data_IF_051538694855
#
_entry.id   IF_051538694855
#
_cell.length_a   1.000
_cell.length_b   1.000
_cell.length_c   1.000
_cell.angle_alpha   90.00
_cell.angle_beta   90.00
_cell.angle_gamma   90.00
#
_symmetry.space_group_name_H-M   'P 1'
#
loop_
_entity.id
_entity.type
_entity.pdbx_description
1 polymer ?
#
# COMPACT_ATOMS: atom_id res chain seq x y z
N UNK A 1 11.16 8.88 -2.77
CA UNK A 1 10.63 7.36 -2.81
C UNK A 1 11.08 6.18 -2.56
N UNK A 2 9.78 5.87 -2.10
CA UNK A 2 9.33 4.57 -1.00
C UNK A 2 9.71 3.55 -1.93
N UNK A 3 8.79 3.38 -2.68
CA UNK A 3 9.33 2.12 -3.82
C UNK A 3 10.53 1.88 -4.28
N UNK A 4 11.10 2.83 -4.15
CA UNK A 4 12.74 2.30 -4.36
C UNK A 4 13.60 2.14 -3.55
N UNK A 5 13.22 2.08 -2.10
CA UNK A 5 13.96 1.72 -1.21
C UNK A 5 13.21 0.17 -0.20
N UNK A 6 12.15 0.77 -0.50
CA UNK A 6 11.16 -0.64 0.09
C UNK A 6 11.02 -1.94 -0.35
N UNK A 7 11.33 -1.72 -2.27
CA UNK A 7 11.38 -2.94 -2.88
C UNK A 7 12.80 -4.15 -2.59
N UNK A 8 13.79 -3.72 -2.20
CA UNK A 8 14.62 -4.23 -1.21
C UNK A 8 14.53 -5.03 -0.12
N UNK A 9 13.24 -5.02 0.68
CA UNK A 9 12.99 -5.81 1.85
C UNK A 9 11.91 -6.87 1.16
N UNK A 10 12.48 -7.86 2.55
CA UNK A 10 11.73 -9.13 2.29
C UNK A 10 9.83 -9.23 2.60
N UNK A 11 9.91 -8.28 3.36
CA UNK A 11 8.02 -7.73 3.82
C UNK A 11 8.30 -6.45 3.54
N UNK A 12 8.12 -5.30 2.68
CA UNK A 12 7.71 -4.48 2.74
C UNK A 12 6.76 -3.58 3.37
N UNK A 13 6.12 -2.67 4.13
CA UNK A 13 5.44 -2.53 5.18
C UNK A 13 5.23 -0.88 4.97
N UNK A 14 4.23 -0.43 5.96
CA UNK A 14 4.03 0.95 6.42
C UNK A 14 3.49 0.37 8.23
N UNK A 15 3.70 1.88 8.72
CA UNK A 15 3.45 2.28 10.11
C UNK A 15 1.95 2.51 9.68
N UNK A 16 0.86 2.48 10.98
CA UNK A 16 -0.19 3.30 11.42
C UNK A 16 -0.54 3.55 12.83
N UNK A 17 -0.16 4.31 12.98
CA UNK A 17 -0.75 4.72 14.45
C UNK A 17 -1.83 4.95 14.76
N UNK A 18 -1.97 5.42 16.38
CA UNK A 18 -3.27 5.39 16.37
C UNK A 18 -4.99 5.05 16.17
N UNK A 19 -4.93 3.49 15.87
CA UNK A 19 -5.60 2.70 15.30
C UNK A 19 -5.65 3.24 13.95
N UNK A 20 -4.96 3.34 12.99
CA UNK A 20 -5.27 4.15 11.54
C UNK A 20 -5.59 3.09 10.78
N UNK A 21 -6.46 3.60 9.51
CA UNK A 21 -6.53 2.66 8.40
C UNK A 21 -6.13 3.44 7.16
N UNK A 22 -5.00 4.10 6.98
CA UNK A 22 -4.38 4.72 5.69
C UNK A 22 -4.35 4.23 4.73
N UNK A 23 -5.30 4.39 3.49
CA UNK A 23 -5.64 3.51 2.67
C UNK A 23 -4.14 4.04 1.53
N UNK A 24 -3.69 4.83 1.56
CA UNK A 24 -2.75 5.42 0.60
C UNK A 24 -1.34 4.71 0.90
N UNK A 25 -0.95 4.65 2.61
CA UNK A 25 0.04 3.65 3.19
C UNK A 25 0.16 2.48 2.88
N UNK A 26 -1.17 1.75 3.23
CA UNK A 26 -1.35 0.32 2.90
C UNK A 26 -1.34 -0.11 1.59
N UNK A 27 -1.84 0.87 0.68
CA UNK A 27 -1.75 0.03 -0.85
C UNK A 27 -0.22 0.37 -1.65
N UNK A 28 0.14 1.37 -0.84
CA UNK A 28 1.74 1.47 -1.69
C UNK A 28 2.56 0.16 -1.25
N UNK A 29 2.36 -0.12 0.44
CA UNK A 29 3.43 -0.94 0.65
C UNK A 29 2.31 -2.52 0.55
N UNK A 30 1.44 -2.47 0.21
CA UNK A 30 0.76 -3.80 -0.53
C UNK A 30 1.21 -4.33 -2.46
N UNK A 31 1.24 -2.54 -2.56
CA UNK A 31 1.42 -2.56 -4.23
C UNK A 31 2.75 -3.18 -4.76
N UNK A 32 4.12 -2.73 -3.35
CA UNK A 32 5.46 -3.69 -3.92
C UNK A 32 5.88 -4.21 -3.51
N UNK A 33 4.98 -5.08 -2.69
CA UNK A 33 4.91 -6.67 -2.48
C UNK A 33 4.56 -7.31 -3.69
N UNK A 34 3.47 -7.11 -3.82
CA UNK A 34 2.65 -8.04 -5.34
C UNK A 34 3.77 -7.32 -6.75
N UNK A 35 4.15 -6.13 -6.97
CA UNK A 35 5.08 -6.13 -7.95
C UNK A 35 6.45 -6.60 -7.96
N UNK A 36 7.29 -7.05 -6.85
CA UNK A 36 8.17 -7.48 -6.49
C UNK A 36 7.79 -8.97 -5.77
N UNK A 37 7.09 -9.36 -5.98
CA UNK A 37 6.78 -11.04 -5.30
C UNK A 37 7.26 -11.60 -4.05
N UNK A 38 6.65 -10.39 -3.14
CA UNK A 38 7.05 -10.52 -1.51
C UNK A 38 5.62 -11.12 -0.96
N UNK A 39 5.66 -12.17 -0.01
CA UNK A 39 4.82 -12.82 0.37
C UNK A 39 4.25 -12.31 1.37
N UNK A 40 5.02 -11.46 2.20
CA UNK A 40 4.56 -10.43 3.38
C UNK A 40 4.79 -8.84 3.49
N UNK A 41 3.72 -8.17 3.69
CA UNK A 41 3.09 -6.91 3.75
C UNK A 41 2.98 -6.46 5.23
N UNK A 42 4.29 -6.20 5.45
CA UNK A 42 4.33 -5.62 7.19
C UNK A 42 3.57 -4.82 8.03
N UNK A 43 2.65 -4.73 8.26
CA UNK A 43 2.07 -3.90 9.69
C UNK A 43 2.84 -3.57 10.71
N UNK A 44 3.02 -2.01 11.23
CA UNK A 44 3.53 -1.74 12.14
C UNK A 44 2.44 -0.98 12.89
N UNK A 45 1.62 -1.67 13.80
CA UNK A 45 0.15 -1.49 14.55
C UNK A 45 0.36 -1.51 16.10
N UNK A 46 0.16 -0.43 16.86
CA UNK A 46 -0.64 0.84 16.69
C UNK A 46 0.04 1.68 17.86
N UNK A 47 1.16 1.90 17.57
CA UNK A 47 1.65 2.86 19.02
C UNK A 47 0.84 4.17 18.53
N UNK A 48 1.13 4.84 20.00
CA UNK A 48 0.50 5.78 20.52
C UNK A 48 -1.35 5.48 20.30
N UNK A 49 -1.82 3.98 20.73
CA UNK A 49 -3.21 4.27 21.24
C UNK A 49 -3.79 4.20 22.39
N UNK A 50 -4.54 4.67 22.77
CA UNK A 50 -5.07 5.47 24.03
C UNK A 50 -5.24 4.17 25.02
N UNK A 51 -4.98 4.59 26.15
CA UNK A 51 -5.12 3.21 27.01
C UNK A 51 -6.84 2.98 27.35
N UNK A 52 -8.08 3.79 26.77
CA UNK A 52 -9.39 3.96 26.94
C UNK A 52 -9.19 2.72 25.36
N UNK A 53 -8.47 2.13 24.53
CA UNK A 53 -8.44 1.25 23.73
C UNK A 53 -9.38 0.43 24.13
N UNK A 54 -10.08 -0.28 23.23
CA UNK A 54 -10.97 -1.84 23.74
C UNK A 54 -10.49 -2.82 22.77
N UNK A 55 -10.77 -3.93 22.61
CA UNK A 55 -10.80 -5.19 21.88
C UNK A 55 -11.46 -4.79 20.34
N UNK A 56 -12.89 -4.86 20.65
CA UNK A 56 -12.96 -4.41 19.27
C UNK A 56 -12.80 -2.69 18.39
N UNK A 57 -11.77 -2.11 19.23
CA UNK A 57 -11.43 -1.22 18.24
C UNK A 57 -10.14 -1.47 17.65
N UNK A 58 -9.48 -2.31 18.50
CA UNK A 58 -8.56 -2.88 18.31
C UNK A 58 -7.98 -4.15 16.40
N UNK A 59 -9.20 -4.74 17.08
CA UNK A 59 -10.03 -5.82 15.81
C UNK A 59 -10.35 -5.14 14.46
N UNK A 60 -11.03 -4.28 14.49
CA UNK A 60 -11.84 -3.68 13.74
C UNK A 60 -10.10 -2.51 13.08
N UNK A 61 -9.37 -2.23 13.56
CA UNK A 61 -8.07 -1.79 12.84
C UNK A 61 -6.81 -2.53 12.54
N UNK A 62 -6.78 -4.06 12.83
CA UNK A 62 -6.31 -4.64 12.77
C UNK A 62 -7.09 -5.65 10.92
N UNK A 63 -8.16 -6.00 11.29
CA UNK A 63 -9.08 -6.29 10.06
C UNK A 63 -9.29 -5.40 8.65
N UNK A 64 -9.02 -3.97 9.08
CA UNK A 64 -9.11 -3.07 8.23
C UNK A 64 -7.75 -2.93 7.20
N UNK A 65 -6.79 -2.76 8.04
CA UNK A 65 -5.94 -2.45 7.59
C UNK A 65 -5.25 -3.73 6.51
N UNK A 66 -5.58 -5.77 7.27
CA UNK A 66 -5.69 -6.85 6.31
C UNK A 66 -6.29 -6.67 5.26
N UNK A 67 -7.58 -6.14 5.22
CA UNK A 67 -8.37 -5.86 4.04
C UNK A 67 -8.04 -5.14 2.75
N UNK A 68 -6.51 -4.32 3.61
CA UNK A 68 -5.76 -3.43 2.39
C UNK A 68 -4.55 -3.74 1.71
N UNK A 69 -4.29 -5.24 2.28
CA UNK A 69 -3.41 -5.66 2.14
C UNK A 69 -1.96 -6.36 2.89
N UNK A 70 -2.42 -5.60 4.28
CA UNK A 70 -1.13 -6.07 5.06
C UNK A 70 -1.60 -7.81 5.29
N UNK A 71 -0.51 -8.11 5.92
CA UNK A 71 -0.23 -9.87 6.28
C UNK A 71 0.15 -10.37 7.23
N UNK A 72 1.36 -9.21 7.41
CA UNK A 72 2.38 -9.58 8.69
C UNK A 72 1.76 -8.68 9.86
N UNK A 73 1.45 -8.85 11.39
CA UNK A 73 1.74 -7.15 12.20
C UNK A 73 2.88 -7.66 13.08
N UNK A 74 3.15 -6.44 13.21
CA UNK A 74 3.54 -5.81 14.52
C UNK A 74 3.27 -5.31 15.79
N UNK A 75 2.92 -5.61 16.45
CA UNK A 75 2.01 -4.36 17.76
C UNK A 75 2.82 -3.83 18.29
N UNK A 76 2.63 -2.62 18.67
CA UNK A 76 3.96 -1.88 19.13
C UNK A 76 2.98 -1.27 20.17
N UNK A 77 2.97 -1.84 21.71
CA UNK A 77 4.48 -2.72 22.06
C UNK A 77 3.71 -2.80 23.17
N UNK A 78 5.11 -3.74 23.91
CA UNK A 78 4.92 -4.11 24.80
C UNK A 78 6.05 -3.60 25.60
N UNK A 79 5.74 -2.93 26.48
CA UNK A 79 6.91 -1.71 27.41
C UNK A 79 7.96 -2.59 28.23
N UNK A 80 9.02 -2.45 28.52
CA UNK A 80 9.40 -3.12 29.52
C UNK A 80 9.20 -2.56 30.93
N UNK A 81 8.76 -1.14 31.02
CA UNK A 81 7.85 -0.50 32.54
C UNK A 81 7.40 0.52 32.04
N UNK A 82 6.47 0.64 32.63
CA UNK A 82 5.08 2.06 32.76
C UNK A 82 5.98 2.99 33.70
N UNK A 83 7.12 2.74 34.46
CA UNK A 83 7.51 3.65 35.05
C UNK A 83 8.58 4.69 34.58
N UNK A 84 8.31 6.15 34.81
CA UNK A 84 8.87 6.99 33.74
C UNK A 84 8.13 7.71 32.79
N UNK A 85 7.37 8.60 31.88
CA UNK A 85 6.94 9.51 30.93
C UNK A 85 6.56 8.91 29.69
N UNK A 86 7.25 7.64 29.19
CA UNK A 86 6.90 7.75 28.04
C UNK A 86 5.72 7.02 27.45
N UNK A 87 5.47 6.07 28.46
CA UNK A 87 3.51 5.88 28.71
C UNK A 87 2.68 6.91 28.29
N UNK A 88 3.22 8.06 28.50
CA UNK A 88 1.78 8.92 28.65
C UNK A 88 2.08 9.31 26.93
N UNK A 89 3.28 9.18 26.66
CA UNK A 89 3.40 10.18 25.35
C UNK A 89 2.41 9.38 23.66
N UNK A 90 3.23 7.55 24.07
CA UNK A 90 2.93 6.70 22.89
C UNK A 90 2.24 5.28 23.85
N UNK A 91 1.11 5.40 24.21
CA UNK A 91 0.22 4.32 25.03
C UNK A 91 0.07 3.53 23.86
N UNK A 92 0.83 2.01 24.56
CA UNK A 92 0.76 1.16 23.69
C UNK A 92 -0.09 0.06 23.08
N UNK A 93 -0.24 -0.75 22.05
CA UNK A 93 -1.83 -1.64 21.91
C UNK A 93 -1.54 -2.82 22.34
N UNK A 94 -0.45 -3.34 23.01
CA UNK A 94 -0.09 -4.28 23.17
C UNK A 94 0.70 -4.74 24.52
N UNK A 95 -0.01 -4.76 25.63
CA UNK A 95 0.53 -4.31 26.89
C UNK A 95 -0.25 -4.98 27.75
N UNK A 96 -0.17 -5.69 28.89
CA UNK A 96 -0.56 -6.24 29.89
C UNK A 96 -1.64 -5.24 31.23
N UNK A 97 -1.19 -4.00 30.91
CA UNK A 97 -2.35 -2.85 31.73
C UNK A 97 -3.35 -2.40 30.51
N UNK A 98 -3.14 -3.30 29.37
CA UNK A 98 -4.42 -2.75 28.35
C UNK A 98 -5.24 -3.30 29.07
N UNK A 99 -7.27 -2.70 29.45
CA UNK A 99 -8.20 -3.68 29.77
C UNK A 99 -8.94 -5.09 28.80
N UNK A 100 -8.08 -4.67 27.41
CA UNK A 100 -8.75 -6.21 26.88
C UNK A 100 -7.32 -7.06 26.79
N UNK A 101 -5.95 -7.20 27.79
CA UNK A 101 -4.97 -8.30 27.63
C UNK A 101 -5.30 -9.52 27.56
N UNK A 102 -6.70 -9.41 28.47
CA UNK A 102 -6.80 -11.30 29.03
C UNK A 102 -8.21 -12.43 27.33
N UNK A 103 -7.84 -10.77 26.78
CA UNK A 103 -8.53 -11.34 25.38
C UNK A 103 -7.46 -11.44 24.02
N UNK A 104 -6.84 -10.79 24.20
CA UNK A 104 -5.74 -10.74 23.29
C UNK A 104 -5.15 -11.99 22.74
N UNK A 105 -5.37 -13.12 23.32
CA UNK A 105 -5.06 -15.02 22.96
C UNK A 105 -5.50 -15.19 21.79
N UNK A 106 -7.00 -14.40 21.80
CA UNK A 106 -8.01 -15.03 20.84
C UNK A 106 -8.63 -14.18 19.71
N UNK A 107 -7.43 -12.98 19.80
CA UNK A 107 -7.72 -11.73 18.68
C UNK A 107 -6.46 -12.34 17.87
N UNK A 108 -4.90 -12.59 18.60
CA UNK A 108 -3.41 -13.39 17.90
C UNK A 108 -3.98 -14.24 17.93
N UNK A 109 -4.41 -15.43 17.43
CA UNK A 109 -5.09 -16.65 17.11
C UNK A 109 -6.08 -16.13 15.60
N UNK A 110 -6.72 -15.77 15.79
CA UNK A 110 -7.22 -15.10 14.81
C UNK A 110 -6.72 -14.58 13.88
N UNK A 111 -5.84 -13.25 13.86
CA UNK A 111 -4.75 -12.67 13.29
C UNK A 111 -4.07 -13.75 12.90
N UNK A 112 -3.26 -14.69 13.34
CA UNK A 112 -2.56 -15.74 12.96
C UNK A 112 -3.03 -16.55 11.67
N UNK A 113 -4.00 -16.89 11.82
CA UNK A 113 -5.15 -17.62 10.67
C UNK A 113 -4.98 -16.59 9.32
N UNK A 114 -5.45 -15.63 9.47
CA UNK A 114 -5.37 -14.52 8.64
C UNK A 114 -4.25 -14.24 7.96
N UNK A 115 -3.16 -14.07 8.75
CA UNK A 115 -2.00 -13.64 7.80
C UNK A 115 -1.00 -15.10 7.40
N UNK A 116 -1.50 -16.16 8.04
CA UNK A 116 -1.06 -17.30 7.06
C UNK A 116 -2.08 -17.40 5.50
N UNK A 117 -3.65 -17.05 5.70
CA UNK A 117 -4.48 -17.33 4.60
C UNK A 117 -3.99 -15.92 3.77
N UNK A 118 -3.73 -14.70 4.24
CA UNK A 118 -3.62 -13.87 2.97
C UNK A 118 -2.11 -13.53 2.33
N UNK A 119 -1.14 -14.47 2.85
CA UNK A 119 0.07 -14.90 2.20
C UNK A 119 0.13 -15.89 1.57
N UNK A 120 -1.26 -16.47 1.25
CA UNK A 120 -1.31 -17.50 0.28
C UNK A 120 -1.21 -17.16 -0.86
N UNK A 121 -1.40 -17.62 -2.21
CA UNK A 121 -1.74 -17.49 -3.82
C UNK A 121 -1.11 -15.65 -4.48
N UNK A 122 -1.90 -15.54 -5.23
CA UNK A 122 -1.70 -14.27 -5.78
C UNK A 122 -2.70 -13.19 -5.12
N UNK A 123 -2.61 -11.59 -5.25
CA UNK A 123 -3.30 -10.50 -5.38
C UNK A 123 -4.05 -10.38 -6.78
N UNK A 124 -4.91 -10.31 -7.05
CA UNK A 124 -5.80 -10.08 -8.42
C UNK A 124 -6.70 -8.50 -8.05
N UNK A 125 -5.79 -7.59 -8.87
CA UNK A 125 -6.14 -6.35 -9.04
C UNK A 125 -6.65 -6.24 -10.41
N UNK A 126 -7.72 -5.38 -11.50
CA UNK A 126 -7.53 -4.94 -12.96
C UNK A 126 -6.93 -3.54 -12.85
N UNK A 127 -6.98 -2.63 -12.08
CA UNK A 127 -6.40 -1.20 -11.96
C UNK A 127 -4.98 -1.28 -11.73
N UNK A 128 -4.38 -0.16 -12.06
CA UNK A 128 -2.89 0.39 -11.85
C UNK A 128 -2.99 1.56 -11.74
N UNK A 129 -2.10 2.26 -11.07
CA UNK A 129 -2.25 3.92 -11.22
C UNK A 129 -0.82 3.83 -10.85
N UNK A 130 -0.17 4.92 -11.90
CA UNK A 130 1.41 4.96 -11.98
C UNK A 130 1.75 5.97 -10.69
N UNK A 131 2.65 5.21 -10.37
CA UNK A 131 3.46 5.89 -9.05
C UNK A 131 4.16 7.49 -9.40
N UNK A 132 4.30 8.33 -8.53
CA UNK A 132 4.10 9.66 -9.20
C UNK A 132 5.19 10.38 -8.84
N UNK A 133 6.72 9.31 -9.39
CA UNK A 133 8.47 9.91 -9.17
C UNK A 133 8.70 10.94 -10.00
N UNK A 134 8.71 10.79 -11.29
CA UNK A 134 8.79 11.74 -12.19
C UNK A 134 8.84 13.04 -12.18
N UNK A 135 7.31 13.33 -11.74
CA UNK A 135 6.30 14.71 -11.62
C UNK A 135 7.48 15.65 -10.59
N UNK A 136 7.57 15.13 -9.70
CA UNK A 136 8.37 15.22 -8.09
C UNK A 136 10.53 15.07 -8.26
N UNK A 137 10.23 14.34 -9.50
CA UNK A 137 11.96 14.81 -9.44
C UNK A 137 12.43 15.52 -10.52
N UNK A 138 11.27 15.36 -11.37
CA UNK A 138 11.66 17.21 -12.32
C UNK A 138 11.48 18.33 -11.77
N UNK A 139 10.74 18.81 -10.78
CA UNK A 139 10.27 19.76 -10.35
C UNK A 139 8.92 20.46 -10.39
N UNK A 140 7.63 19.65 -11.01
CA UNK A 140 6.71 19.80 -11.31
C UNK A 140 5.86 19.87 -9.59
N UNK A 141 6.18 19.64 -8.89
CA UNK A 141 5.55 19.77 -8.06
C UNK A 141 4.91 18.63 -7.33
N UNK A 142 3.76 18.50 -6.61
CA UNK A 142 2.95 17.34 -5.70
C UNK A 142 1.84 17.24 -6.63
N UNK A 143 1.21 18.02 -7.75
CA UNK A 143 0.03 18.34 -8.33
C UNK A 143 -0.15 16.24 -8.71
N UNK A 144 0.66 15.47 -9.18
CA UNK A 144 0.67 14.42 -9.81
C UNK A 144 0.10 12.87 -8.20
N UNK A 145 1.24 13.71 -7.57
CA UNK A 145 1.25 12.75 -6.00
C UNK A 145 -0.55 12.95 -5.54
N UNK A 146 -0.75 14.20 -5.04
CA UNK A 146 -2.48 14.50 -5.14
C UNK A 146 -3.46 13.58 -5.60
N UNK A 147 -3.24 13.98 -7.36
CA UNK A 147 -3.88 13.02 -8.23
C UNK A 147 -4.21 11.68 -8.03
N UNK A 148 -2.86 11.12 -7.83
CA UNK A 148 -2.79 9.72 -7.91
C UNK A 148 -3.01 9.13 -6.52
N UNK A 149 -2.85 9.78 -5.44
CA UNK A 149 -3.72 9.09 -3.94
C UNK A 149 -5.19 9.49 -3.84
N UNK A 150 -5.67 10.82 -4.11
CA UNK A 150 -6.99 11.08 -4.70
C UNK A 150 -7.92 9.68 -5.35
N UNK A 151 -7.03 9.39 -6.51
CA UNK A 151 -8.23 8.46 -6.94
C UNK A 151 -7.87 6.96 -6.54
N UNK A 152 -6.55 6.79 -6.43
CA UNK A 152 -6.67 5.45 -5.29
C UNK A 152 -7.89 5.72 -4.17
N UNK A 153 -7.61 6.40 -3.39
CA UNK A 153 -8.77 6.59 -2.32
C UNK A 153 -10.55 6.43 -2.74
N UNK A 154 -10.54 7.21 -4.00
CA UNK A 154 -11.77 7.07 -4.47
C UNK A 154 -12.37 6.06 -5.57
N UNK A 155 -11.09 5.13 -5.92
CA UNK A 155 -11.32 3.64 -6.41
C UNK A 155 -11.91 2.91 -5.17
N UNK A 156 -11.29 2.77 -4.46
CA UNK A 156 -10.84 1.91 -3.25
C UNK A 156 -12.09 2.57 -2.70
N UNK A 157 -12.53 3.14 -2.57
CA UNK A 157 -14.22 3.16 -1.66
C UNK A 157 -15.36 2.40 -2.45
N UNK A 158 -15.19 2.96 -3.81
CA UNK A 158 -16.14 2.24 -4.86
C UNK A 158 -15.98 0.85 -5.06
N UNK A 159 -14.87 0.28 -3.88
CA UNK A 159 -14.68 -0.92 -3.96
C UNK A 159 -14.06 -1.83 -4.97
N UNK A 160 -13.08 -1.21 -5.64
CA UNK A 160 -12.52 -1.62 -6.62
C UNK A 160 -10.79 -1.61 -5.99
N UNK A 161 -10.54 -2.76 -6.20
CA UNK A 161 -8.60 -2.71 -5.50
C UNK A 161 -7.77 -2.29 -7.08
N UNK A 162 -6.83 -2.47 -6.47
CA UNK A 162 -5.54 -1.72 -7.61
C UNK A 162 -4.19 -2.18 -6.79
N UNK A 163 -3.28 -1.82 -7.46
CA UNK A 163 -1.84 -1.22 -6.95
C UNK A 163 -1.31 0.03 -7.92
N UNK A 164 -0.91 0.69 -6.95
CA UNK A 164 0.51 1.52 -7.11
C UNK A 164 1.54 0.99 -8.06
N UNK A 165 1.88 1.40 -9.27
CA UNK A 165 3.15 0.52 -10.46
C UNK A 165 4.09 1.72 -10.49
N UNK A 166 5.21 1.25 -9.85
CA UNK A 166 6.58 1.99 -10.32
C UNK A 166 6.81 2.04 -11.57
N UNK A 167 7.63 2.72 -12.30
CA UNK A 167 8.06 3.01 -13.31
C UNK A 167 9.17 1.32 -13.66
N UNK A 168 9.98 0.61 -12.61
CA UNK A 168 10.69 -0.36 -12.90
C UNK A 168 9.57 -1.32 -13.25
N UNK A 169 8.45 -1.56 -12.66
CA UNK A 169 7.58 -2.24 -12.80
C UNK A 169 7.00 -2.57 -14.11
N UNK A 170 6.52 -0.95 -14.61
CA UNK A 170 6.08 -0.85 -15.64
C UNK A 170 6.77 -1.30 -16.70
N UNK A 171 8.30 -1.21 -16.81
CA UNK A 171 9.58 -1.39 -17.96
C UNK A 171 9.41 -3.10 -17.89
N UNK A 172 9.32 -3.84 -16.62
CA UNK A 172 9.42 -5.38 -17.23
C UNK A 172 8.05 -5.71 -17.31
N UNK A 173 6.76 -5.25 -17.04
CA UNK A 173 5.98 -5.58 -17.86
C UNK A 173 5.84 -6.32 -18.98
N UNK A 174 5.11 -6.89 -19.38
CA UNK A 174 4.63 -7.64 -20.79
C UNK A 174 3.07 -7.25 -21.15
N UNK A 175 3.03 -6.62 -22.24
CA UNK A 175 1.80 -6.33 -22.72
C UNK A 175 1.25 -7.12 -23.82
N UNK A 176 0.23 -7.94 -23.14
CA UNK A 176 -0.49 -9.30 -23.92
C UNK A 176 -1.48 -9.33 -23.71
N UNK A 177 -2.59 -9.38 -25.01
CA UNK A 177 -4.33 -9.19 -24.96
C UNK A 177 -4.81 -8.35 -23.82
N UNK A 178 -4.40 -7.43 -23.82
CA UNK A 178 -5.41 -5.80 -23.84
C UNK A 178 -4.98 -5.96 -22.19
N UNK A 179 -3.40 -6.53 -21.68
CA UNK A 179 -3.27 -6.31 -20.71
C UNK A 179 -1.77 -6.16 -19.74
N UNK A 180 -1.62 -5.72 -19.30
CA UNK A 180 -0.01 -5.67 -18.50
C UNK A 180 0.27 -6.85 -17.60
N UNK A 181 1.08 -7.34 -17.61
CA UNK A 181 1.46 -8.40 -16.65
C UNK A 181 2.82 -8.68 -16.49
N UNK A 182 2.99 -8.35 -14.91
CA UNK A 182 4.44 -8.05 -14.29
C UNK A 182 4.08 -9.25 -12.90
N UNK A 183 4.94 -9.86 -12.29
CA UNK A 183 5.30 -10.22 -11.31
C UNK A 183 3.81 -11.44 -11.46
N UNK A 184 3.36 -11.80 -9.90
CA UNK A 184 2.01 -12.80 -10.64
C UNK A 184 0.17 -11.44 -10.72
N UNK A 185 0.43 -10.46 -11.00
CA UNK A 185 -0.65 -9.12 -11.34
C UNK A 185 -0.43 -9.59 -12.90
N UNK A 186 -2.09 -8.91 -13.40
CA UNK A 186 -2.62 -8.99 -14.31
C UNK A 186 -3.35 -7.23 -14.60
N UNK A 187 -2.92 -6.74 -15.16
CA UNK A 187 -4.26 -5.38 -15.36
C UNK A 187 -4.44 -4.43 -16.43
N UNK A 188 -5.71 -4.72 -16.48
CA UNK A 188 -6.71 -4.22 -17.49
C UNK A 188 -6.69 -2.65 -17.52
N UNK A 189 -6.27 -1.81 -16.72
CA UNK A 189 -6.36 -0.33 -16.87
C UNK A 189 -5.18 0.23 -16.33
N UNK A 190 -4.87 1.25 -17.00
CA UNK A 190 -3.58 1.75 -16.09
C UNK A 190 -4.20 3.37 -15.71
N UNK A 191 -4.08 4.01 -14.78
CA UNK A 191 -4.44 5.32 -14.71
C UNK A 191 -3.22 6.20 -14.40
N UNK A 192 -3.15 7.26 -15.69
CA UNK A 192 -2.11 8.30 -15.52
C UNK A 192 -2.09 9.73 -14.35
N UNK A 193 -1.83 9.83 -13.36
CA UNK A 193 -2.08 10.99 -12.75
C UNK A 193 -1.66 12.42 -13.15
N UNK A 194 -1.83 13.20 -13.71
CA UNK A 194 -1.21 14.34 -13.76
C UNK A 194 0.27 14.49 -13.97
N UNK A 195 0.78 12.84 -14.90
CA UNK A 195 2.12 12.97 -14.99
C UNK A 195 2.93 13.86 -15.99
N UNK A 196 2.87 15.44 -15.88
CA UNK A 196 3.10 16.74 -16.59
C UNK A 196 5.23 15.74 -17.37
N UNK A 197 5.67 15.39 -16.39
CA UNK A 197 7.05 14.57 -16.54
C UNK A 197 6.85 13.00 -16.74
N UNK A 198 6.86 12.08 -17.61
CA UNK A 198 7.21 10.75 -17.44
C UNK A 198 8.32 10.13 -18.20
N UNK A 199 8.78 9.34 -18.30
CA UNK A 199 9.59 8.55 -18.83
C UNK A 199 9.54 8.13 -20.62
N UNK A 200 10.64 8.40 -21.42
CA UNK A 200 9.51 7.87 -22.65
C UNK A 200 9.71 6.69 -23.03
N UNK A 201 10.00 5.20 -22.06
CA UNK A 201 10.14 4.14 -22.01
C UNK A 201 8.43 3.82 -21.33
N UNK A 202 8.22 4.45 -20.62
CA UNK A 202 6.91 4.22 -19.75
C UNK A 202 5.95 4.69 -20.61
N UNK A 203 6.10 6.03 -21.38
CA UNK A 203 4.88 6.53 -22.46
C UNK A 203 5.20 5.43 -23.26
N UNK A 204 6.35 4.62 -24.21
CA UNK A 204 5.99 3.75 -25.01
C UNK A 204 5.37 2.87 -24.48
N UNK A 205 5.82 2.08 -23.46
CA UNK A 205 4.70 0.67 -23.05
C UNK A 205 3.60 1.36 -22.52
N UNK A 206 2.82 2.18 -22.21
CA UNK A 206 1.54 2.82 -22.28
C UNK A 206 0.72 2.91 -23.55
N UNK A 207 1.28 3.88 -24.40
CA UNK A 207 0.95 3.56 -26.16
C UNK A 207 0.84 2.13 -26.26
N UNK A 208 1.90 1.12 -26.74
CA UNK A 208 1.40 -0.40 -27.02
C UNK A 208 0.63 -1.13 -25.81
N UNK A 209 0.57 -0.46 -24.60
CA UNK A 209 -0.52 -1.41 -24.07
C UNK A 209 -2.10 -1.06 -24.65
N UNK A 210 -2.26 0.69 -24.92
CA UNK A 210 -3.43 0.82 -25.19
C UNK A 210 -3.66 0.58 -26.60
N UNK A 211 -2.98 -0.22 -27.34
CA UNK A 211 -3.15 -0.52 -29.58
C UNK A 211 -3.60 -2.04 -29.05
N UNK A 212 -2.70 -2.67 -27.82
CA UNK A 212 -3.26 -4.00 -27.81
C UNK A 212 -4.94 -4.15 -27.05
N UNK A 213 -5.14 -3.18 -26.89
CA UNK A 213 -6.80 -3.36 -26.15
C UNK A 213 -6.91 -2.58 -24.37
N UNK A 214 -6.13 -2.81 -24.40
CA UNK A 214 -5.92 -2.07 -22.40
C UNK A 214 -6.53 -0.71 -22.59
N UNK A 215 -6.92 -0.29 -21.24
CA UNK A 215 -7.46 1.09 -21.02
C UNK A 215 -6.84 1.86 -20.38
N UNK A 216 -6.15 2.96 -20.89
CA UNK A 216 -5.20 4.34 -20.56
C UNK A 216 -6.21 5.47 -19.80
N UNK A 217 -6.09 5.94 -18.51
CA UNK A 217 -6.83 6.78 -18.33
C UNK A 217 -5.98 8.05 -17.82
N UNK A 218 -6.47 9.20 -18.44
CA UNK A 218 -5.21 9.97 -17.87
C UNK A 218 -6.55 11.24 -17.10
N UNK A 219 -5.50 11.04 -15.83
CA UNK A 219 -5.73 12.55 -14.77
C UNK A 219 -5.51 13.57 -14.99
N UNK A 220 -5.93 14.84 -15.13
CA UNK A 220 -5.48 16.15 -15.08
C UNK A 220 -4.48 16.44 -16.00
N UNK A 221 -3.66 17.05 -16.54
CA UNK A 221 -2.73 17.18 -17.68
C UNK A 221 -1.76 16.50 -18.27
N UNK A 222 -1.71 16.20 -19.51
CA UNK A 222 -1.12 15.27 -20.28
C UNK A 222 0.53 15.43 -19.84
N UNK A 223 1.40 14.40 -20.57
CA UNK A 223 2.77 14.77 -20.07
C UNK A 223 3.26 15.87 -21.57
N UNK A 224 3.77 16.86 -21.15
CA UNK A 224 4.89 18.11 -21.76
C UNK A 224 6.37 17.83 -21.32
N UNK A 225 7.44 17.18 -20.61
CA UNK A 225 7.97 16.80 -20.47
C UNK A 225 8.29 14.94 -20.20
N UNK A 226 9.71 14.83 -21.05
CA UNK A 226 10.16 13.15 -20.91
C UNK A 226 11.75 13.32 -20.18
N UNK A 227 11.83 12.64 -19.20
CA UNK A 227 13.65 11.99 -18.76
C UNK A 227 13.82 10.99 -19.61
N UNK A 228 15.37 10.80 -19.92
CA UNK A 228 15.82 9.62 -20.75
C UNK A 228 16.05 8.73 -19.64
#
# INVERSE_FOLDING_TARGET
>A
DYVRTQRWNQAPGCDQPMLQKDIIKNKVASSISHLYERQRVWLEGFHSSEWSTNSAQLTDAIFANFAMGQNLLSLHGLYYTTMGGWWELAAPCNHFHEPYWDEMDGLLECTERLSYILSQGYHVADVAILYPVEPVVAGYGNEAVEAAFAAGEAIYRDGIDFDYMDYESLGRAEVRDGRLHVAGESFGVVVVPAMRAIRHSSLEKLRDFGRDGGMVINIGPLPEASGK
#
